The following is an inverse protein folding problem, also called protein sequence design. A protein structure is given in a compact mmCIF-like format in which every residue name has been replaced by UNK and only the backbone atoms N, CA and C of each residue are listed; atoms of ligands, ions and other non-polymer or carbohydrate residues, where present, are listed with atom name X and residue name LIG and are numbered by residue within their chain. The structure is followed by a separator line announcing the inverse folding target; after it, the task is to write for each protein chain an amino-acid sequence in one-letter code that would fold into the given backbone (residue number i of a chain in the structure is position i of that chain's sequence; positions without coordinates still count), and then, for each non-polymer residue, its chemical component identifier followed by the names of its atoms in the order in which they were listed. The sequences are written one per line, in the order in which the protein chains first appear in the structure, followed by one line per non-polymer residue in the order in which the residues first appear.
data_IF_659074220846
#
_entry.id   IF_659074220846
#
_cell.length_a   1.000
_cell.length_b   1.000
_cell.length_c   1.000
_cell.angle_alpha   90.00
_cell.angle_beta   90.00
_cell.angle_gamma   90.00
#
_symmetry.space_group_name_H-M   'P 1'
#
loop_
_entity.id
_entity.type
_entity.pdbx_description
1 polymer ?
#
# COMPACT_ATOMS: atom_id res chain seq x y z
N UNK A 1 47.65 -20.67 -14.46
CA UNK A 1 46.43 -20.74 -14.21
C UNK A 1 46.02 -19.78 -12.71
N UNK A 2 45.50 -18.70 -13.48
CA UNK A 2 44.85 -17.54 -12.41
C UNK A 2 43.30 -17.76 -12.20
N UNK A 3 43.89 -18.15 -10.56
CA UNK A 3 42.26 -18.28 -9.70
C UNK A 3 41.63 -16.84 -9.86
N UNK A 4 40.65 -16.82 -10.53
CA UNK A 4 39.86 -15.59 -10.14
C UNK A 4 39.48 -15.02 -8.64
N UNK A 5 40.26 -14.14 -8.37
CA UNK A 5 40.53 -13.65 -7.03
C UNK A 5 39.13 -12.89 -6.91
N UNK A 6 37.92 -12.68 -7.68
CA UNK A 6 36.84 -11.68 -7.29
C UNK A 6 36.58 -11.43 -6.05
N UNK A 7 35.71 -10.84 -5.37
CA UNK A 7 35.54 -10.35 -4.49
C UNK A 7 34.42 -11.17 -3.77
N UNK A 8 33.84 -12.16 -3.07
CA UNK A 8 32.79 -13.13 -3.16
C UNK A 8 31.49 -12.04 -3.03
N UNK A 9 30.77 -11.36 -3.62
CA UNK A 9 29.56 -10.56 -3.19
C UNK A 9 28.71 -10.91 -2.16
N UNK A 10 28.40 -10.11 -0.73
CA UNK A 10 28.11 -10.40 0.21
C UNK A 10 26.68 -11.55 -0.55
N UNK A 11 26.36 -12.44 0.42
CA UNK A 11 24.99 -13.46 0.22
C UNK A 11 24.30 -11.99 0.82
N UNK A 12 23.58 -10.95 -0.05
CA UNK A 12 22.50 -10.85 0.60
C UNK A 12 21.68 -11.53 1.12
N UNK A 13 21.31 -11.21 2.46
CA UNK A 13 19.94 -11.87 3.49
C UNK A 13 19.20 -11.49 2.98
N UNK A 14 17.95 -12.54 1.99
CA UNK A 14 16.77 -12.47 1.34
C UNK A 14 15.68 -12.39 2.14
N UNK A 15 16.08 -12.46 3.83
CA UNK A 15 15.28 -12.31 4.92
C UNK A 15 15.10 -10.69 5.60
N UNK A 16 16.49 -10.15 5.36
CA UNK A 16 16.40 -8.79 5.46
C UNK A 16 16.01 -7.88 4.60
N UNK A 17 16.19 -8.20 3.36
CA UNK A 17 15.81 -7.57 2.27
C UNK A 17 14.11 -7.70 1.96
N UNK A 18 13.66 -8.74 2.38
CA UNK A 18 12.05 -8.99 2.50
C UNK A 18 11.36 -7.85 3.35
N UNK A 19 12.30 -7.77 4.45
CA UNK A 19 11.85 -6.99 5.94
C UNK A 19 11.89 -5.77 5.51
N UNK A 20 13.33 -5.14 5.04
CA UNK A 20 13.36 -3.83 4.69
C UNK A 20 12.82 -3.04 3.46
N UNK A 21 11.86 -4.24 2.51
CA UNK A 21 10.92 -4.13 1.65
C UNK A 21 9.66 -3.72 2.43
N UNK A 22 9.19 -4.67 3.37
CA UNK A 22 7.99 -4.30 3.89
C UNK A 22 7.90 -2.83 4.51
N UNK A 23 9.03 -2.91 5.92
CA UNK A 23 9.30 -1.48 5.86
C UNK A 23 8.83 -0.33 4.91
N UNK A 24 9.59 -0.50 3.85
CA UNK A 24 9.48 0.60 3.03
C UNK A 24 7.85 0.41 2.25
N UNK A 25 7.26 -0.61 2.33
CA UNK A 25 5.99 -0.54 0.78
C UNK A 25 4.91 -0.88 2.87
N UNK A 26 5.07 -0.82 3.89
CA UNK A 26 4.07 -0.33 4.72
C UNK A 26 3.37 0.86 4.14
N UNK A 27 2.17 0.98 4.24
CA UNK A 27 1.69 2.79 3.50
C UNK A 27 1.29 3.37 4.63
N UNK A 28 1.99 4.81 4.43
CA UNK A 28 2.20 5.76 5.77
C UNK A 28 0.47 6.73 5.45
N UNK A 29 0.02 7.05 6.81
CA UNK A 29 -0.98 7.66 6.76
C UNK A 29 -0.66 8.91 6.15
N UNK A 30 -1.17 9.48 5.18
CA UNK A 30 -0.86 10.97 4.50
C UNK A 30 -0.94 11.94 5.22
N UNK A 31 -0.08 13.05 5.36
CA UNK A 31 -0.61 13.88 6.08
C UNK A 31 -1.74 14.32 5.97
N UNK A 32 -2.15 15.36 7.03
CA UNK A 32 -3.37 16.16 6.58
C UNK A 32 -3.31 16.87 5.85
N UNK A 33 -4.39 17.08 4.97
CA UNK A 33 -4.51 18.39 3.70
C UNK A 33 -5.53 19.00 4.36
N UNK A 34 -6.24 18.81 5.64
CA UNK A 34 -7.06 20.36 6.08
C UNK A 34 -7.50 19.71 7.32
N UNK A 35 -8.53 20.41 7.34
CA UNK A 35 -9.61 20.34 9.12
C UNK A 35 -10.96 20.28 8.78
N UNK A 36 -11.84 19.31 9.01
CA UNK A 36 -13.27 19.19 9.32
C UNK A 36 -14.15 19.73 10.89
N UNK A 37 -14.77 20.41 10.58
CA UNK A 37 -15.29 20.61 11.97
C UNK A 37 -16.55 19.66 12.01
N UNK A 38 -16.66 19.31 13.53
CA UNK A 38 -18.13 18.66 13.37
C UNK A 38 -18.84 19.25 14.81
N UNK A 39 -20.27 19.29 15.15
CA UNK A 39 -20.60 19.72 16.00
C UNK A 39 -21.48 18.42 16.98
N UNK A 40 -20.98 17.93 17.82
CA UNK A 40 -22.05 17.04 18.67
C UNK A 40 -22.04 17.72 20.35
N UNK A 41 -23.71 17.55 20.32
CA UNK A 41 -24.00 18.03 21.63
C UNK A 41 -23.68 19.56 21.82
N UNK A 42 -23.98 20.02 20.35
CA UNK A 42 -23.45 21.72 21.02
C UNK A 42 -21.98 21.70 21.00
N UNK A 43 -21.21 21.14 21.08
CA UNK A 43 -19.93 21.31 21.24
C UNK A 43 -19.16 21.02 19.73
N UNK A 44 -18.42 21.86 19.33
CA UNK A 44 -16.88 21.96 18.15
C UNK A 44 -15.75 21.00 18.71
N UNK A 45 -15.69 20.35 17.59
CA UNK A 45 -14.36 19.41 17.71
C UNK A 45 -13.83 19.68 16.62
N UNK A 46 -12.75 19.29 16.09
CA UNK A 46 -12.07 19.23 14.53
C UNK A 46 -11.16 18.30 14.70
N UNK A 47 -11.57 17.52 13.12
CA UNK A 47 -10.66 16.39 13.10
C UNK A 47 -9.89 16.70 11.32
N UNK A 48 -8.73 15.83 11.17
CA UNK A 48 -8.10 16.02 9.75
C UNK A 48 -8.72 15.48 8.88
N UNK A 49 -8.62 16.41 8.06
CA UNK A 49 -8.73 15.38 6.24
C UNK A 49 -7.73 15.29 5.67
N UNK A 50 -7.54 13.23 5.11
CA UNK A 50 -6.55 13.38 4.78
C UNK A 50 -6.80 12.80 3.58
N UNK A 51 -5.85 13.32 2.04
CA UNK A 51 -6.31 13.06 0.97
C UNK A 51 -5.63 11.67 0.48
N UNK A 52 -6.31 10.88 -0.54
CA UNK A 52 -5.28 9.46 -1.07
C UNK A 52 -4.95 9.91 -2.20
N UNK A 53 -3.95 9.16 -2.84
CA UNK A 53 -3.58 9.01 -4.04
C UNK A 53 -4.47 9.83 -5.13
N UNK A 54 -5.53 8.74 -5.42
CA UNK A 54 -7.07 9.23 -5.72
C UNK A 54 -7.65 10.10 -5.99
N UNK A 55 -6.80 11.23 -4.68
CA UNK A 55 -7.76 12.39 -4.57
C UNK A 55 -8.83 12.21 -3.30
N UNK A 56 -9.54 11.02 -3.45
CA UNK A 56 -10.12 11.02 -2.51
C UNK A 56 -10.16 11.34 -1.14
N UNK A 57 -11.12 11.94 -0.64
CA UNK A 57 -10.69 12.72 1.14
C UNK A 57 -11.14 11.47 2.41
N UNK A 58 -10.57 11.92 2.90
CA UNK A 58 -11.05 10.79 4.44
C UNK A 58 -11.14 11.75 5.72
N UNK A 59 -12.00 11.54 6.42
CA UNK A 59 -12.28 11.98 8.01
C UNK A 59 -11.55 11.41 8.72
N UNK A 60 -10.43 11.79 9.21
CA UNK A 60 -9.28 11.08 10.27
C UNK A 60 -10.35 10.97 11.85
N UNK A 61 -10.92 10.22 11.81
CA UNK A 61 -11.25 9.79 13.54
C UNK A 61 -11.26 9.23 14.31
N UNK A 62 -10.11 8.57 14.27
CA UNK A 62 -9.27 7.88 15.61
C UNK A 62 -8.81 8.52 16.31
N UNK A 63 -9.00 9.77 16.72
CA UNK A 63 -9.51 10.38 18.45
C UNK A 63 -10.50 10.65 18.64
N UNK A 64 -12.20 10.24 17.71
CA UNK A 64 -13.54 10.66 18.02
C UNK A 64 -14.29 10.12 18.74
N UNK A 65 -13.47 8.33 19.40
CA UNK A 65 -13.98 8.44 20.59
C UNK A 65 -13.71 9.12 21.85
N UNK A 66 -11.97 9.43 21.95
CA UNK A 66 -11.42 9.49 22.83
C UNK A 66 -12.07 11.22 23.28
N UNK A 67 -12.03 11.96 22.06
CA UNK A 67 -12.71 13.48 22.44
C UNK A 67 -14.23 13.46 22.69
N UNK A 68 -14.96 12.76 22.19
CA UNK A 68 -16.77 12.55 22.48
C UNK A 68 -17.30 11.75 23.03
N UNK A 69 -16.61 10.36 23.15
CA UNK A 69 -17.27 9.33 23.72
C UNK A 69 -18.24 8.74 23.03
N UNK A 70 -18.24 9.63 21.65
CA UNK A 70 -19.21 8.80 20.45
C UNK A 70 -18.18 7.90 19.58
N UNK A 71 -19.22 6.77 19.27
CA UNK A 71 -18.45 6.00 18.04
C UNK A 71 -19.53 5.86 16.91
N UNK A 72 -18.88 5.57 15.46
CA UNK A 72 -19.29 5.65 14.55
C UNK A 72 -20.00 4.30 13.89
N UNK A 73 -21.85 3.97 13.86
CA UNK A 73 -22.29 3.46 13.26
C UNK A 73 -22.37 3.30 12.16
N UNK A 74 -21.52 2.16 11.20
CA UNK A 74 -21.24 1.93 9.58
C UNK A 74 -21.27 0.54 9.02
N UNK A 75 -22.91 0.32 9.66
CA UNK A 75 -22.69 -1.44 9.27
C UNK A 75 -22.71 -1.41 7.57
N UNK A 76 -21.07 -2.46 7.41
CA UNK A 76 -21.19 -2.76 5.79
C UNK A 76 -20.10 -2.26 5.50
N UNK A 77 -19.42 -0.87 6.00
CA UNK A 77 -18.49 -0.05 5.90
C UNK A 77 -18.73 0.50 4.63
N UNK A 78 -19.54 1.57 4.47
CA UNK A 78 -20.53 1.65 3.11
C UNK A 78 -19.58 3.63 3.49
N UNK A 79 -19.04 4.22 4.22
CA UNK A 79 -18.71 5.53 4.17
C UNK A 79 -17.06 5.24 5.25
N UNK A 80 -16.98 4.09 5.56
CA UNK A 80 -15.84 3.84 6.61
C UNK A 80 -14.38 3.41 5.58
N UNK A 81 -13.11 4.23 5.46
CA UNK A 81 -11.75 3.45 5.23
C UNK A 81 -11.07 3.14 6.33
N UNK A 82 -11.26 1.27 6.28
CA UNK A 82 -10.16 0.34 7.46
C UNK A 82 -8.56 0.61 7.70
N UNK A 83 -8.30 1.04 6.14
CA UNK A 83 -6.75 1.35 6.10
C UNK A 83 -6.45 1.68 5.15
N UNK A 84 -5.01 1.96 5.37
CA UNK A 84 -4.35 2.67 3.85
C UNK A 84 -3.50 1.23 3.51
N UNK A 85 -3.27 1.49 1.83
CA UNK A 85 -2.73 0.37 1.32
C UNK A 85 -2.25 0.74 -0.14
N UNK A 86 -1.06 0.22 -0.29
CA UNK A 86 -0.14 0.93 -1.29
C UNK A 86 -0.47 -0.37 -2.51
N UNK A 87 -0.52 -1.78 -2.30
CA UNK A 87 -0.49 -2.67 -2.76
C UNK A 87 -1.87 -2.66 -3.75
N UNK A 88 -3.17 -2.31 -3.58
CA UNK A 88 -3.91 -2.39 -4.74
C UNK A 88 -4.99 -1.70 -4.24
N UNK A 89 -5.13 -0.76 -5.57
CA UNK A 89 -6.37 0.29 -5.96
C UNK A 89 -7.96 -0.51 -6.50
N UNK A 90 -8.63 -0.48 -6.38
CA UNK A 90 -10.35 -0.67 -6.78
C UNK A 90 -11.09 0.33 -6.61
N UNK A 91 -11.42 0.85 -8.36
CA UNK A 91 -12.41 1.62 -8.47
C UNK A 91 -13.78 0.87 -9.06
N UNK A 92 -14.46 0.78 -8.53
CA UNK A 92 -16.01 -0.18 -9.15
C UNK A 92 -16.48 0.87 -10.06
N UNK A 93 -16.67 2.48 -9.61
CA UNK A 93 -17.34 3.50 -10.55
C UNK A 93 -16.95 3.68 -11.97
N UNK A 94 -15.45 3.51 -11.80
CA UNK A 94 -14.66 3.60 -13.23
C UNK A 94 -14.25 2.80 -13.98
N UNK A 95 -14.41 1.26 -13.28
CA UNK A 95 -14.47 0.25 -13.45
C UNK A 95 -12.27 -0.44 -14.03
N UNK A 96 -11.91 0.40 -12.59
CA UNK A 96 -10.41 0.38 -12.31
C UNK A 96 -9.99 -0.28 -11.82
N UNK A 97 -8.89 -0.95 -11.53
CA UNK A 97 -7.77 -2.14 -10.85
C UNK A 97 -6.82 -1.84 -11.45
N UNK A 98 -5.73 -1.71 -10.23
CA UNK A 98 -4.51 -1.16 -9.90
C UNK A 98 -3.37 -1.98 -8.61
N UNK A 99 -2.34 -2.78 -9.56
CA UNK A 99 -1.75 -3.36 -8.63
C UNK A 99 -0.33 -2.61 -9.08
N UNK A 100 0.30 -2.28 -7.28
CA UNK A 100 1.28 -1.59 -7.21
C UNK A 100 1.17 0.01 -8.26
N UNK A 101 0.08 0.38 -8.31
CA UNK A 101 0.47 1.55 -9.53
C UNK A 101 -0.01 0.78 -11.04
N UNK A 102 0.08 -0.29 -11.30
CA UNK A 102 0.03 -0.70 -12.52
C UNK A 102 -1.55 -1.10 -13.45
N UNK A 103 -1.89 -0.80 -14.09
CA UNK A 103 -3.08 -1.45 -14.56
C UNK A 103 -3.13 -2.81 -15.00
N UNK A 104 -4.50 -3.43 -14.35
CA UNK A 104 -4.46 -4.66 -14.76
C UNK A 104 -4.69 -5.41 -15.84
N UNK A 105 -5.17 -4.24 -17.00
CA UNK A 105 -5.01 -4.00 -18.17
C UNK A 105 -3.53 -4.69 -18.66
N UNK A 106 -2.87 -3.83 -18.90
CA UNK A 106 -1.12 -3.81 -19.12
C UNK A 106 -0.56 -5.15 -18.40
N UNK A 107 -1.23 -5.63 -17.08
CA UNK A 107 -0.28 -6.36 -16.64
C UNK A 107 -1.18 -7.75 -17.04
N UNK A 108 -2.02 -8.11 -17.67
CA UNK A 108 -2.89 -9.05 -18.62
C UNK A 108 -2.00 -9.16 -19.17
N UNK A 109 -1.99 -8.68 -20.26
CA UNK A 109 -1.28 -8.50 -21.72
C UNK A 109 0.50 -8.86 -21.38
N UNK A 110 1.25 -8.27 -20.55
CA UNK A 110 2.32 -8.00 -20.87
C UNK A 110 3.48 -8.75 -19.47
N UNK A 111 2.62 -9.29 -19.01
CA UNK A 111 3.09 -10.25 -17.63
C UNK A 111 2.98 -11.47 -17.22
N UNK A 112 3.54 -12.64 -16.79
CA UNK A 112 3.61 -13.81 -16.39
C UNK A 112 2.65 -13.56 -14.89
N UNK A 113 2.60 -14.88 -14.30
CA UNK A 113 1.46 -14.68 -13.30
C UNK A 113 2.91 -14.65 -11.95
N UNK A 114 4.15 -15.04 -11.92
CA UNK A 114 5.49 -15.08 -11.53
C UNK A 114 6.06 -13.69 -11.45
N UNK A 115 5.45 -12.86 -12.31
CA UNK A 115 5.98 -11.60 -12.47
C UNK A 115 5.16 -10.78 -11.68
N UNK A 116 3.94 -11.22 -11.44
CA UNK A 116 2.55 -10.17 -10.89
C UNK A 116 3.28 -10.48 -9.52
N UNK A 117 3.20 -11.75 -9.06
CA UNK A 117 3.14 -12.35 -7.82
C UNK A 117 5.17 -11.65 -7.33
N UNK A 118 5.51 -11.50 -7.83
CA UNK A 118 6.95 -10.21 -7.30
C UNK A 118 6.65 -9.28 -7.34
N UNK A 119 5.62 -8.61 -8.16
CA UNK A 119 5.83 -7.60 -7.95
C UNK A 119 4.66 -6.79 -6.67
N UNK A 120 3.80 -7.38 -6.29
CA UNK A 120 2.62 -7.85 -5.10
C UNK A 120 4.01 -7.91 -4.44
N UNK A 121 4.33 -8.92 -3.98
CA UNK A 121 5.60 -9.07 -3.04
C UNK A 121 6.16 -7.87 -3.07
N UNK A 122 7.18 -7.26 -3.72
CA UNK A 122 8.63 -6.55 -3.93
C UNK A 122 8.10 -4.89 -4.18
N UNK A 123 7.33 -4.82 -4.63
CA UNK A 123 6.48 -3.31 -5.20
C UNK A 123 7.22 -3.20 -6.42
N UNK A 124 7.65 -3.68 -7.06
CA UNK A 124 7.92 -3.43 -8.58
C UNK A 124 8.29 -4.77 -9.13
N UNK A 125 8.04 -4.18 -10.72
CA UNK A 125 8.29 -5.67 -11.66
C UNK A 125 9.79 -6.39 -11.45
N UNK A 126 10.31 -7.71 -11.38
CA UNK A 126 11.62 -8.26 -11.49
C UNK A 126 12.04 -7.99 -13.08
N UNK A 127 13.13 -7.92 -12.69
CA UNK A 127 13.80 -8.03 -14.21
C UNK A 127 14.26 -9.56 -14.46
N UNK A 128 14.50 -10.15 -15.38
CA UNK A 128 15.19 -11.09 -15.80
C UNK A 128 15.99 -12.08 -14.75
N UNK A 129 17.06 -11.55 -14.10
CA UNK A 129 17.69 -12.35 -13.33
C UNK A 129 16.68 -12.50 -11.91
N UNK A 130 16.28 -11.70 -11.23
CA UNK A 130 15.01 -11.82 -10.29
C UNK A 130 14.22 -12.70 -10.09
N UNK A 131 13.54 -12.41 -11.68
CA UNK A 131 12.54 -13.11 -12.15
C UNK A 131 13.17 -15.04 -11.82
N UNK A 132 14.14 -15.14 -12.80
CA UNK A 132 14.82 -16.79 -12.83
C UNK A 132 14.75 -16.89 -11.19
N UNK A 133 15.46 -16.42 -10.37
CA UNK A 133 15.87 -16.61 -8.67
C UNK A 133 14.43 -16.57 -8.00
N UNK A 134 13.45 -15.81 -8.45
CA UNK A 134 11.84 -16.33 -7.95
C UNK A 134 11.51 -17.29 -8.33
N UNK A 135 11.78 -17.95 -9.87
CA UNK A 135 11.04 -18.66 -10.29
C UNK A 135 11.48 -20.31 -9.60
N UNK A 136 12.67 -19.99 -8.82
CA UNK A 136 13.62 -21.21 -8.63
C UNK A 136 13.28 -21.50 -6.75
N UNK A 137 12.23 -20.65 -6.47
CA UNK A 137 12.17 -20.59 -5.00
C UNK A 137 10.49 -20.83 -5.14
N UNK A 138 9.65 -20.78 -5.84
CA UNK A 138 8.37 -20.63 -5.41
C UNK A 138 8.25 -22.42 -6.40
#
# INVERSE_FOLDING_TARGET
MNLDQSPLKPKIDKHARFLENLEQTTPKIPNPSGECKIILDGKEFSFPILTGTDGAKFLDIRTLFSQTGHIVFDPGFMATGLCCSSITLTDGEKGQLKYRGYAIEDLSEHCSYLEVCYLLLYSELPNKIELEKFDRIV
#
